data_IF_428737443537
#
_entry.id   IF_428737443537
#
_cell.length_a   1.000
_cell.length_b   1.000
_cell.length_c   1.000
_cell.angle_alpha   90.00
_cell.angle_beta   90.00
_cell.angle_gamma   90.00
#
_symmetry.space_group_name_H-M   'P 1'
#
loop_
_entity.id
_entity.type
_entity.pdbx_description
1 polymer ?
#
# COMPACT_ATOMS: atom_id res chain seq x y z
N UNK A 1 -14.25 33.11 33.17
CA UNK A 1 -15.42 32.41 33.33
C UNK A 1 -16.12 32.18 31.81
N UNK A 2 -15.76 31.40 30.67
CA UNK A 2 -15.41 30.06 30.86
C UNK A 2 -14.93 29.22 29.88
N UNK A 3 -13.79 28.65 29.63
CA UNK A 3 -13.16 27.99 28.45
C UNK A 3 -14.13 27.23 28.21
N UNK A 4 -15.11 26.96 27.11
CA UNK A 4 -15.80 25.56 26.01
C UNK A 4 -15.19 25.45 24.93
N UNK A 5 -14.26 23.99 25.86
CA UNK A 5 -14.39 23.00 24.58
C UNK A 5 -13.78 22.95 23.12
N UNK A 6 -12.45 23.27 23.29
CA UNK A 6 -11.49 22.52 21.78
C UNK A 6 -12.21 21.33 21.56
N UNK A 7 -13.50 21.17 21.12
CA UNK A 7 -13.84 19.48 20.49
C UNK A 7 -13.37 19.13 19.49
N UNK A 8 -11.83 19.02 19.48
CA UNK A 8 -10.60 18.66 18.72
C UNK A 8 -11.24 17.09 18.10
N UNK A 9 -12.46 17.09 17.37
CA UNK A 9 -12.69 15.89 16.71
C UNK A 9 -11.76 15.51 16.06
N UNK A 10 -11.12 14.57 16.63
CA UNK A 10 -10.02 13.47 16.21
C UNK A 10 -10.58 12.79 15.17
N UNK A 11 -10.49 12.92 13.68
CA UNK A 11 -10.74 12.85 12.32
C UNK A 11 -10.00 11.65 12.69
N UNK A 12 -10.46 10.24 12.27
CA UNK A 12 -10.05 8.96 12.20
C UNK A 12 -9.04 8.93 11.10
N UNK A 13 -7.35 9.19 12.23
CA UNK A 13 -6.39 8.73 11.28
C UNK A 13 -6.16 7.98 10.07
N UNK A 14 -7.34 6.97 9.52
CA UNK A 14 -7.00 6.34 8.54
C UNK A 14 -8.35 5.99 8.33
N UNK A 15 -8.77 6.31 7.05
CA UNK A 15 -10.11 5.84 6.17
C UNK A 15 -10.45 5.01 6.82
N UNK A 16 -11.39 4.34 6.37
CA UNK A 16 -12.08 3.03 6.62
C UNK A 16 -11.32 2.05 5.84
N UNK A 17 -11.53 2.38 4.57
CA UNK A 17 -10.78 1.36 3.36
C UNK A 17 -9.32 1.53 3.47
N UNK A 18 -8.73 2.06 4.47
CA UNK A 18 -7.27 1.80 4.47
C UNK A 18 -7.05 1.19 6.11
N UNK A 19 -7.92 0.93 6.69
CA UNK A 19 -8.37 0.26 8.25
C UNK A 19 -8.30 -1.33 7.49
N UNK A 20 -9.38 -1.28 6.55
CA UNK A 20 -9.71 -3.16 5.99
C UNK A 20 -8.65 -3.29 5.37
N UNK A 21 -7.87 -2.53 4.41
CA UNK A 21 -6.49 -3.02 3.55
C UNK A 21 -5.53 -3.43 4.55
N UNK A 22 -5.28 -2.62 5.80
CA UNK A 22 -4.10 -2.55 6.37
C UNK A 22 -4.52 -3.87 7.11
N UNK A 23 -5.68 -4.11 7.81
CA UNK A 23 -6.15 -5.70 8.36
C UNK A 23 -5.95 -6.76 7.42
N UNK A 24 -6.21 -6.20 6.17
CA UNK A 24 -5.88 -7.53 5.26
C UNK A 24 -4.44 -7.84 4.81
N UNK A 25 -3.68 -6.62 4.52
CA UNK A 25 -2.56 -6.92 4.79
C UNK A 25 -1.84 -7.59 6.03
N UNK A 26 -1.90 -7.64 7.08
CA UNK A 26 -2.01 -7.80 8.61
C UNK A 26 -2.37 -9.44 8.22
N UNK A 27 -3.58 -10.55 7.59
CA UNK A 27 -3.90 -11.37 7.52
C UNK A 27 -2.89 -12.06 6.25
N UNK A 28 -2.88 -11.20 5.33
CA UNK A 28 -2.23 -11.84 4.62
C UNK A 28 -0.65 -12.21 4.94
N UNK A 29 0.22 -11.54 5.65
CA UNK A 29 1.49 -11.81 6.47
C UNK A 29 1.34 -13.09 7.23
N UNK A 30 -0.11 -13.25 8.18
CA UNK A 30 0.35 -14.12 9.07
C UNK A 30 -0.49 -15.56 8.05
N UNK A 31 -1.07 -15.68 6.97
CA UNK A 31 -1.02 -16.61 6.40
C UNK A 31 -0.06 -17.13 5.87
N UNK A 32 0.82 -15.95 4.86
CA UNK A 32 2.26 -16.49 4.49
C UNK A 32 3.49 -17.20 5.67
N UNK A 33 3.65 -16.71 7.05
CA UNK A 33 4.02 -17.20 7.89
C UNK A 33 3.25 -18.45 7.59
N UNK A 34 2.16 -19.11 8.29
CA UNK A 34 1.30 -19.99 8.53
C UNK A 34 1.79 -21.16 7.56
N UNK A 35 1.59 -20.60 6.26
CA UNK A 35 1.89 -21.53 5.03
C UNK A 35 3.16 -21.93 4.75
N UNK A 36 4.68 -20.73 5.60
CA UNK A 36 5.52 -21.36 5.46
C UNK A 36 6.01 -22.21 6.39
N UNK A 37 5.57 -21.90 7.82
CA UNK A 37 5.69 -23.11 8.98
C UNK A 37 5.50 -24.46 8.46
N UNK A 38 3.75 -24.53 7.68
CA UNK A 38 3.02 -26.08 7.31
C UNK A 38 4.15 -26.43 6.25
N UNK A 39 4.71 -25.73 5.39
CA UNK A 39 5.77 -26.41 4.30
C UNK A 39 6.82 -26.70 4.81
N UNK A 40 7.69 -26.17 5.87
CA UNK A 40 8.65 -26.66 6.78
C UNK A 40 9.03 -27.93 6.87
N UNK A 41 7.72 -28.29 7.38
CA UNK A 41 7.39 -29.71 8.33
C UNK A 41 7.24 -31.06 7.41
N UNK A 42 6.87 -30.50 5.89
CA UNK A 42 6.98 -31.15 4.59
C UNK A 42 8.26 -32.11 4.35
N UNK A 43 9.12 -32.96 5.05
CA UNK A 43 9.46 -34.35 4.92
C UNK A 43 11.24 -33.79 3.52
N UNK A 44 11.80 -35.05 3.60
CA UNK A 44 13.21 -34.88 3.58
C UNK A 44 14.42 -34.60 2.21
N UNK A 45 13.73 -33.68 1.33
CA UNK A 45 14.70 -33.24 0.44
C UNK A 45 14.81 -31.81 0.59
N UNK A 46 15.59 -31.63 2.04
CA UNK A 46 15.88 -30.01 2.38
C UNK A 46 16.55 -29.21 1.62
N UNK A 47 16.60 -29.60 0.42
CA UNK A 47 17.31 -27.74 -0.53
C UNK A 47 16.34 -27.63 -1.70
N UNK A 48 15.42 -28.72 -1.91
CA UNK A 48 14.90 -28.38 -3.00
C UNK A 48 13.42 -28.33 -2.38
N UNK A 49 12.77 -28.69 -1.41
CA UNK A 49 11.27 -28.44 -0.36
C UNK A 49 11.87 -27.05 -0.29
N UNK A 50 12.93 -26.74 0.05
CA UNK A 50 13.31 -25.17 0.82
C UNK A 50 13.21 -23.98 -0.42
N UNK A 51 13.75 -24.29 -1.25
CA UNK A 51 13.55 -23.59 -2.39
C UNK A 51 12.20 -23.50 -3.37
N UNK A 52 11.58 -24.89 -3.07
CA UNK A 52 9.78 -24.65 -3.65
C UNK A 52 9.29 -23.83 -2.27
N UNK A 53 9.57 -23.85 -1.43
CA UNK A 53 8.98 -23.30 -0.31
C UNK A 53 9.07 -21.42 -0.38
N UNK A 54 10.40 -21.25 -0.46
CA UNK A 54 10.73 -19.87 -0.68
C UNK A 54 10.05 -19.16 -2.06
N UNK A 55 9.56 -19.90 -2.88
CA UNK A 55 9.37 -19.35 -4.53
C UNK A 55 7.74 -19.62 -4.26
N UNK A 56 7.39 -20.23 -3.59
CA UNK A 56 5.66 -20.83 -3.54
C UNK A 56 5.02 -19.34 -2.36
N UNK A 57 6.00 -19.08 -1.50
CA UNK A 57 6.20 -17.99 -0.55
C UNK A 57 6.01 -16.32 -1.48
N UNK A 58 7.30 -16.32 -1.98
CA UNK A 58 7.71 -15.14 -2.99
C UNK A 58 6.06 -14.87 -3.72
N UNK A 59 5.86 -15.69 -4.74
CA UNK A 59 4.64 -15.77 -5.86
C UNK A 59 3.39 -15.70 -4.73
N UNK A 60 3.04 -16.11 -4.03
CA UNK A 60 1.64 -15.92 -3.14
C UNK A 60 1.61 -14.90 -2.72
N UNK A 61 2.95 -14.08 -2.07
CA UNK A 61 3.26 -12.92 -1.68
C UNK A 61 2.53 -11.63 -2.62
N UNK A 62 3.37 -12.23 -3.97
CA UNK A 62 2.99 -11.34 -4.80
C UNK A 62 1.61 -11.16 -5.62
N UNK A 63 0.93 -12.04 -5.29
CA UNK A 63 -0.48 -12.40 -6.07
C UNK A 63 -1.41 -11.51 -4.59
N UNK A 64 -1.12 -11.53 -3.57
CA UNK A 64 -1.69 -11.02 -2.89
C UNK A 64 -1.87 -9.47 -2.74
N UNK A 65 -0.80 -8.94 -2.90
CA UNK A 65 -0.46 -7.90 -3.58
C UNK A 65 -1.24 -7.03 -4.46
N UNK A 66 -0.88 -7.91 -5.43
CA UNK A 66 -1.87 -8.07 -6.89
C UNK A 66 -3.21 -7.34 -6.92
N UNK A 67 -3.62 -8.78 -5.85
CA UNK A 67 -5.48 -8.28 -5.36
C UNK A 67 -5.02 -7.01 -4.77
N UNK A 68 -4.66 -7.07 -3.79
CA UNK A 68 -4.85 -5.75 -2.78
C UNK A 68 -5.16 -4.65 -3.58
N UNK A 69 -4.56 -4.19 -4.78
CA UNK A 69 -3.70 -3.35 -5.39
C UNK A 69 -5.18 -3.18 -6.08
N UNK A 70 -6.09 -4.76 -7.21
CA UNK A 70 -7.44 -4.44 -7.67
C UNK A 70 -8.32 -3.82 -6.38
N UNK A 71 -8.45 -4.30 -5.69
CA UNK A 71 -9.27 -4.29 -4.54
C UNK A 71 -9.11 -2.40 -4.08
N UNK A 72 -7.97 -1.55 -3.90
CA UNK A 72 -8.08 -0.57 -3.90
C UNK A 72 -7.88 0.44 -4.95
N UNK A 73 -7.65 -0.21 -6.55
CA UNK A 73 -8.81 0.34 -7.46
C UNK A 73 -9.88 0.37 -7.70
N UNK A 74 -10.44 -0.41 -7.49
CA UNK A 74 -12.20 -0.67 -7.53
C UNK A 74 -12.76 0.06 -6.22
N UNK A 75 -12.15 0.14 -5.00
CA UNK A 75 -12.62 0.76 -3.68
C UNK A 75 -12.78 2.47 -3.90
N UNK A 76 -11.19 2.74 -4.18
CA UNK A 76 -11.08 3.96 -4.97
C UNK A 76 -12.26 4.58 -5.78
N UNK A 77 -12.26 3.57 -7.20
CA UNK A 77 -13.29 4.17 -8.36
C UNK A 77 -14.54 4.38 -7.60
N UNK A 78 -14.88 3.43 -6.74
CA UNK A 78 -16.18 3.38 -6.03
C UNK A 78 -16.29 4.49 -5.33
N UNK A 79 -15.60 5.13 -4.15
CA UNK A 79 -15.25 6.19 -3.43
C UNK A 79 -16.16 7.58 -4.40
N UNK A 80 -15.06 7.35 -5.40
CA UNK A 80 -15.23 8.72 -6.52
C UNK A 80 -16.70 8.75 -7.31
N UNK A 81 -16.91 7.72 -7.69
CA UNK A 81 -18.31 7.32 -7.94
C UNK A 81 -19.53 7.75 -6.86
N UNK A 82 -19.30 7.30 -5.90
CA UNK A 82 -20.29 7.56 -4.75
C UNK A 82 -20.50 9.20 -4.28
N UNK A 83 -19.45 9.90 -4.53
CA UNK A 83 -18.58 11.45 -4.65
C UNK A 83 -20.22 11.80 -5.82
N UNK A 84 -19.21 11.79 -6.97
CA UNK A 84 -20.50 12.51 -7.94
C UNK A 84 -21.34 12.43 -8.07
N UNK A 85 -22.23 10.98 -7.46
CA UNK A 85 -23.83 11.23 -7.37
C UNK A 85 -24.36 11.56 -5.93
N UNK A 86 -23.24 12.06 -5.16
CA UNK A 86 -23.56 12.44 -4.14
C UNK A 86 -23.81 14.21 -4.26
N UNK A 87 -23.14 14.82 -5.55
CA UNK A 87 -22.94 16.09 -5.63
C UNK A 87 -24.17 16.08 -6.51
N UNK A 88 -24.45 15.17 -7.66
CA UNK A 88 -25.29 15.39 -8.67
C UNK A 88 -26.88 15.46 -7.78
N UNK A 89 -27.28 14.40 -6.97
CA UNK A 89 -28.11 14.32 -6.07
C UNK A 89 -28.21 15.49 -4.99
N UNK A 90 -27.65 16.00 -4.59
CA UNK A 90 -27.96 16.89 -3.72
C UNK A 90 -29.31 17.94 -4.02
N UNK A 91 -29.84 18.18 -2.60
CA UNK A 91 -31.35 18.43 -2.76
C UNK A 91 -31.31 20.13 -2.97
N UNK A 92 -29.88 20.87 -2.79
CA UNK A 92 -29.55 22.60 -3.03
C UNK A 92 -28.14 22.50 -3.76
N UNK A 93 -27.80 23.90 -4.10
CA UNK A 93 -26.36 24.22 -4.72
C UNK A 93 -25.44 24.15 -3.35
N UNK A 94 -25.98 24.52 -2.17
CA UNK A 94 -24.99 24.92 -1.12
C UNK A 94 -24.32 23.02 -0.11
N UNK A 95 -25.28 22.38 -0.65
CA UNK A 95 -25.42 21.13 -0.19
C UNK A 95 -24.45 20.39 -0.89
N UNK A 96 -24.23 20.55 -2.56
CA UNK A 96 -23.40 20.00 -2.99
C UNK A 96 -22.37 20.61 -3.22
N UNK A 97 -22.02 21.82 -2.85
CA UNK A 97 -20.87 22.77 -2.49
C UNK A 97 -19.95 21.96 -1.04
N UNK A 98 -20.78 21.94 -0.12
CA UNK A 98 -20.30 21.33 1.26
C UNK A 98 -19.52 19.90 0.86
N UNK A 99 -20.34 19.27 0.32
CA UNK A 99 -19.99 17.36 -0.52
C UNK A 99 -18.80 17.91 -1.00
N UNK A 100 -18.22 18.76 -2.10
CA UNK A 100 -17.20 18.94 -2.87
C UNK A 100 -16.31 19.47 -1.92
N UNK A 101 -16.31 20.17 -1.41
CA UNK A 101 -15.34 20.71 0.03
C UNK A 101 -14.86 19.70 0.88
N UNK A 102 -15.91 18.91 1.10
CA UNK A 102 -15.17 17.81 2.08
C UNK A 102 -14.75 16.76 1.50
N UNK A 103 -15.17 16.55 0.26
CA UNK A 103 -13.94 15.53 -0.74
C UNK A 103 -12.45 16.11 -1.14
N UNK A 104 -12.28 17.85 -0.73
CA UNK A 104 -10.94 18.15 -0.87
C UNK A 104 -9.86 18.09 0.10
N UNK A 105 -8.60 17.83 -0.47
CA UNK A 105 -7.48 17.75 0.86
C UNK A 105 -7.51 18.91 1.72
N UNK A 106 -7.90 18.44 3.11
CA UNK A 106 -7.74 19.33 4.66
C UNK A 106 -7.20 20.80 4.34
N UNK A 107 -5.76 21.02 3.60
CA UNK A 107 -5.12 21.85 3.55
C UNK A 107 -5.57 22.69 2.39
N UNK A 108 -6.46 22.49 1.80
CA UNK A 108 -7.21 22.76 0.01
C UNK A 108 -8.56 23.74 1.08
N UNK A 109 -9.14 22.53 1.51
CA UNK A 109 -10.40 23.08 1.73
C UNK A 109 -10.89 24.51 2.63
N UNK A 110 -10.07 25.64 3.42
CA UNK A 110 -9.83 26.92 3.48
C UNK A 110 -9.24 27.94 2.85
N UNK A 111 -8.74 27.42 1.15
CA UNK A 111 -7.86 28.19 0.00
C UNK A 111 -8.97 27.70 -0.94
N UNK A 112 -10.03 27.46 -0.95
CA UNK A 112 -11.05 27.25 -2.22
C UNK A 112 -12.32 28.14 -1.89
N UNK A 113 -12.87 28.99 -2.46
CA UNK A 113 -14.07 30.18 -2.27
C UNK A 113 -15.33 28.79 -2.89
N UNK A 114 -16.82 29.27 -2.57
CA UNK A 114 -17.36 28.65 -2.97
C UNK A 114 -17.82 29.11 -4.77
N UNK A 115 -17.48 30.33 -5.22
CA UNK A 115 -17.22 30.27 -6.29
C UNK A 115 -16.24 29.49 -7.48
N UNK A 116 -15.12 29.49 -6.39
CA UNK A 116 -14.75 28.72 -7.21
C UNK A 116 -15.14 26.84 -7.54
N UNK A 117 -15.70 26.23 -6.47
CA UNK A 117 -17.05 25.26 -6.77
C UNK A 117 -17.75 25.19 -7.39
N UNK A 118 -18.51 26.12 -7.94
CA UNK A 118 -19.79 26.25 -8.12
C UNK A 118 -19.78 25.80 -9.45
N UNK A 119 -18.74 26.45 -10.38
CA UNK A 119 -17.94 25.46 -12.15
C UNK A 119 -17.80 24.22 -11.90
N UNK A 120 -17.34 23.53 -11.02
CA UNK A 120 -16.83 21.96 -10.72
C UNK A 120 -18.14 21.15 -10.76
N UNK A 121 -18.82 21.63 -9.50
CA UNK A 121 -20.04 21.03 -9.26
C UNK A 121 -21.34 21.05 -10.15
N UNK A 122 -21.21 22.73 -11.17
CA UNK A 122 -22.04 22.29 -12.65
C UNK A 122 -21.47 21.02 -13.51
N UNK A 123 -20.17 21.22 -13.62
CA UNK A 123 -19.51 20.14 -14.93
C UNK A 123 -19.75 18.87 -14.65
N UNK A 124 -19.89 18.60 -12.81
CA UNK A 124 -20.08 16.96 -12.49
C UNK A 124 -21.71 17.22 -12.64
N UNK A 125 -22.63 17.74 -12.17
CA UNK A 125 -24.15 17.33 -12.47
C UNK A 125 -24.58 17.32 -13.75
N UNK A 126 -23.84 18.12 -14.47
CA UNK A 126 -23.78 17.73 -16.22
C UNK A 126 -23.20 16.70 -17.04
N UNK A 127 -22.46 15.85 -16.18
CA UNK A 127 -21.76 14.91 -16.25
C UNK A 127 -22.74 13.53 -16.51
N UNK A 128 -22.87 13.12 -18.05
CA UNK A 128 -24.41 12.39 -18.08
C UNK A 128 -23.77 11.30 -18.69
N UNK A 129 -22.89 10.69 -18.37
CA UNK A 129 -21.82 9.12 -18.45
C UNK A 129 -21.08 8.67 -16.92
N UNK A 130 -22.06 8.95 -15.71
CA UNK A 130 -21.70 8.21 -14.62
C UNK A 130 -21.58 6.64 -14.95
N UNK A 131 -20.97 5.66 -14.82
CA UNK A 131 -21.03 4.20 -14.99
C UNK A 131 -21.64 4.23 -13.66
N UNK A 132 -23.08 2.86 -13.73
CA UNK A 132 -23.58 2.81 -12.90
C UNK A 132 -22.85 1.99 -11.87
N UNK A 133 -21.76 1.18 -11.88
CA UNK A 133 -20.95 0.36 -10.77
C UNK A 133 -19.69 0.55 -11.22
N UNK A 134 -18.76 0.64 -10.04
CA UNK A 134 -17.13 0.76 -10.51
C UNK A 134 -16.87 -1.26 -11.06
N UNK A 135 -16.23 -0.79 -12.14
CA UNK A 135 -15.86 -2.24 -12.84
C UNK A 135 -15.08 -1.88 -13.15
N UNK A 136 -14.07 -3.08 -13.03
CA UNK A 136 -12.60 -3.52 -13.52
C UNK A 136 -12.21 -2.94 -14.87
N UNK A 137 -11.12 -2.46 -15.27
CA UNK A 137 -11.09 -2.56 -16.72
C UNK A 137 -9.54 -3.11 -16.93
N UNK A 138 -8.82 -3.32 -18.19
CA UNK A 138 -8.21 -4.10 -18.76
C UNK A 138 -6.85 -3.70 -18.34
N UNK A 139 -6.56 -2.18 -18.07
CA UNK A 139 -5.31 -1.58 -17.41
C UNK A 139 -5.50 -1.58 -15.99
N UNK A 140 -6.45 -1.75 -15.25
CA UNK A 140 -5.90 -2.48 -13.79
C UNK A 140 -5.65 -3.42 -13.43
N UNK A 141 -5.99 -4.89 -14.35
CA UNK A 141 -5.11 -6.08 -14.49
C UNK A 141 -3.34 -5.67 -14.64
N UNK A 142 -3.50 -5.39 -16.06
CA UNK A 142 -2.00 -4.69 -16.25
C UNK A 142 -1.35 -3.92 -15.16
N UNK A 143 -2.12 -3.18 -14.09
CA UNK A 143 -1.36 -2.49 -13.31
C UNK A 143 -0.90 -3.51 -11.90
N UNK A 144 -2.08 -4.11 -11.34
CA UNK A 144 -1.78 -5.68 -10.47
C UNK A 144 -0.61 -6.30 -11.24
N UNK A 145 -0.76 -6.92 -12.52
CA UNK A 145 0.16 -7.89 -12.74
C UNK A 145 1.50 -6.97 -12.98
N UNK A 146 1.91 -5.87 -13.41
CA UNK A 146 2.99 -4.83 -12.80
C UNK A 146 3.74 -5.01 -11.69
N UNK A 147 2.56 -5.66 -10.75
CA UNK A 147 2.56 -5.15 -8.81
C UNK A 147 3.64 -6.06 -8.38
N UNK A 148 2.58 -7.41 -9.05
CA UNK A 148 3.15 -8.83 -8.89
C UNK A 148 4.99 -8.62 -9.80
N UNK A 149 4.55 -8.70 -10.80
CA UNK A 149 6.03 -8.92 -11.59
C UNK A 149 7.03 -7.82 -10.50
N UNK A 150 7.40 -7.02 -10.06
CA UNK A 150 7.58 -5.84 -9.36
C UNK A 150 8.04 -6.55 -8.25
N UNK A 151 7.11 -7.22 -7.38
CA UNK A 151 7.06 -7.56 -6.37
C UNK A 151 8.17 -9.16 -6.51
N UNK A 152 7.78 -10.11 -7.27
CA UNK A 152 9.06 -11.40 -7.28
C UNK A 152 9.75 -10.63 -7.85
N UNK A 153 10.19 -10.17 -8.94
CA UNK A 153 11.74 -9.85 -9.42
C UNK A 153 12.09 -8.98 -7.78
N UNK A 154 11.51 -8.27 -7.51
CA UNK A 154 12.21 -7.55 -6.42
C UNK A 154 13.00 -8.72 -5.12
N UNK A 155 12.17 -9.63 -4.89
CA UNK A 155 12.52 -10.04 -3.67
C UNK A 155 13.22 -11.69 -4.32
N UNK A 156 13.44 -11.87 -5.61
CA UNK A 156 14.09 -13.16 -6.00
C UNK A 156 15.19 -12.63 -5.79
N UNK A 157 16.36 -11.93 -5.89
CA UNK A 157 17.48 -11.39 -5.84
C UNK A 157 18.22 -11.54 -4.05
N UNK A 158 17.43 -11.50 -3.31
CA UNK A 158 16.82 -11.82 -1.88
C UNK A 158 17.17 -12.87 -1.30
N UNK A 159 16.25 -14.06 -2.19
CA UNK A 159 16.02 -15.73 -2.44
C UNK A 159 17.60 -15.95 -2.53
N UNK A 160 17.93 -15.73 -3.52
CA UNK A 160 18.83 -16.42 -4.21
C UNK A 160 19.99 -16.33 -3.63
N UNK A 161 20.71 -16.08 -2.72
CA UNK A 161 21.75 -16.75 -1.75
C UNK A 161 21.71 -17.80 -0.99
N UNK A 162 20.53 -18.45 -0.57
CA UNK A 162 20.13 -19.35 0.07
C UNK A 162 20.37 -20.47 -1.65
N UNK A 163 20.33 -20.42 -2.39
CA UNK A 163 20.35 -21.46 -3.54
C UNK A 163 21.41 -21.99 -3.44
N UNK A 164 22.97 -20.51 -3.83
CA UNK A 164 24.07 -20.49 -3.99
C UNK A 164 24.73 -20.61 -2.92
N UNK A 165 24.67 -20.51 -1.67
CA UNK A 165 25.43 -20.75 -0.45
C UNK A 165 24.71 -22.34 0.23
N UNK A 166 25.32 -23.04 0.54
CA UNK A 166 24.88 -23.89 0.93
C UNK A 166 25.36 -23.64 2.71
N UNK A 167 25.84 -22.95 3.20
CA UNK A 167 26.25 -22.36 4.37
C UNK A 167 24.83 -21.34 5.06
N UNK A 168 23.99 -22.11 5.81
CA UNK A 168 22.95 -21.26 6.07
C UNK A 168 23.48 -19.60 7.18
N UNK A 169 24.19 -19.28 7.76
CA UNK A 169 24.72 -17.85 8.11
C UNK A 169 25.75 -17.33 6.96
N UNK A 170 25.85 -17.66 6.15
CA UNK A 170 26.63 -16.93 5.05
C UNK A 170 25.69 -16.72 3.88
N UNK A 171 25.03 -17.61 3.57
CA UNK A 171 23.70 -17.46 3.13
C UNK A 171 22.22 -16.05 3.13
N UNK A 172 22.31 -16.02 5.11
CA UNK A 172 21.83 -14.86 5.72
C UNK A 172 22.37 -13.85 5.85
N UNK A 173 23.57 -13.89 5.77
CA UNK A 173 24.68 -12.56 5.64
C UNK A 173 24.73 -11.64 4.49
N UNK A 174 24.62 -12.87 3.56
CA UNK A 174 24.68 -11.82 2.11
C UNK A 174 23.21 -11.66 1.51
N UNK A 175 21.64 -11.66 2.18
CA UNK A 175 20.58 -11.82 2.04
C UNK A 175 20.16 -10.62 2.41
N UNK A 176 20.91 -10.49 3.86
CA UNK A 176 20.59 -8.95 4.86
C UNK A 176 21.50 -8.20 3.88
N UNK A 177 23.04 -7.70 3.48
CA UNK A 177 23.16 -7.03 3.27
C UNK A 177 22.42 -6.86 1.95
N UNK A 178 22.37 -7.29 0.82
CA UNK A 178 21.70 -6.96 -0.22
C UNK A 178 20.30 -6.35 -0.03
N UNK A 179 19.47 -7.00 0.83
CA UNK A 179 18.22 -6.27 1.44
C UNK A 179 18.41 -4.94 1.64
N UNK A 180 19.44 -4.74 1.93
CA UNK A 180 19.60 -2.92 3.03
C UNK A 180 20.29 -2.35 1.63
N UNK A 181 21.09 -3.05 0.65
CA UNK A 181 21.51 -2.00 -0.51
C UNK A 181 20.21 -1.76 -2.02
N UNK A 182 19.15 -3.06 -1.18
CA UNK A 182 17.91 -2.44 -2.25
C UNK A 182 17.02 -1.31 -1.31
N UNK A 183 17.60 -1.48 -0.31
CA UNK A 183 16.36 -0.50 0.53
C UNK A 183 16.57 0.88 0.71
N UNK A 184 18.21 0.96 0.42
CA UNK A 184 18.98 2.05 0.40
C UNK A 184 18.55 2.73 -1.20
N UNK A 185 18.44 1.83 -2.31
CA UNK A 185 18.24 2.27 -3.70
C UNK A 185 16.74 2.71 -3.70
N UNK A 186 15.74 2.08 -3.14
CA UNK A 186 14.39 2.51 -2.73
C UNK A 186 14.36 4.12 -2.01
N UNK A 187 14.83 4.03 -1.15
CA UNK A 187 14.84 5.33 -0.43
C UNK A 187 15.32 6.70 -1.63
N UNK A 188 16.66 6.33 -2.15
CA UNK A 188 16.96 7.01 -3.08
C UNK A 188 15.83 7.86 -3.58
N UNK A 189 15.40 6.69 -4.44
CA UNK A 189 14.40 7.18 -5.58
C UNK A 189 12.87 7.78 -5.13
N UNK A 190 12.63 7.33 -4.01
CA UNK A 190 11.81 8.19 -2.99
C UNK A 190 11.91 9.21 -2.35
N UNK A 191 13.29 9.72 -1.75
CA UNK A 191 13.78 10.92 -1.52
C UNK A 191 13.89 12.14 -2.93
N UNK A 192 14.23 11.43 -3.71
CA UNK A 192 14.45 12.51 -4.86
C UNK A 192 12.95 12.51 -5.84
N UNK A 193 11.85 11.75 -5.49
CA UNK A 193 10.74 11.92 -6.10
C UNK A 193 9.90 12.80 -5.00
N UNK A 194 9.62 13.05 -3.74
CA UNK A 194 9.59 13.48 -2.75
C UNK A 194 10.56 14.95 -2.30
N UNK A 195 11.45 15.73 -3.29
CA UNK A 195 11.99 17.00 -2.91
C UNK A 195 13.07 16.83 -1.69
N UNK A 196 13.21 15.90 -1.49
CA UNK A 196 13.78 15.30 0.26
C UNK A 196 15.58 14.88 -0.63
N UNK A 197 16.37 15.75 -0.17
CA UNK A 197 17.95 15.24 -0.91
C UNK A 197 17.84 13.36 -0.40
N UNK A 198 18.22 13.09 -1.63
CA UNK A 198 18.08 11.14 -1.61
C UNK A 198 18.39 10.34 -0.72
N UNK A 199 20.06 10.83 -0.56
CA UNK A 199 20.98 10.42 -0.16
C UNK A 199 20.40 9.75 1.66
N UNK A 200 19.53 11.00 2.25
CA UNK A 200 18.59 11.15 3.56
C UNK A 200 17.59 10.11 3.41
N UNK A 201 16.78 9.92 2.56
CA UNK A 201 15.71 9.05 2.79
C UNK A 201 16.23 7.50 2.30
N UNK A 202 17.05 7.49 1.39
CA UNK A 202 18.24 6.39 1.76
C UNK A 202 18.61 5.94 3.06
N UNK A 203 19.42 6.55 3.58
CA UNK A 203 20.17 6.36 4.84
C UNK A 203 19.13 6.22 5.88
N UNK A 204 17.71 6.37 6.03
CA UNK A 204 16.76 6.43 6.74
C UNK A 204 16.02 5.20 6.84
N UNK A 205 15.78 4.67 5.15
CA UNK A 205 15.29 3.39 4.80
C UNK A 205 16.25 2.17 5.05
N UNK A 206 17.45 2.69 4.89
CA UNK A 206 18.82 1.62 6.15
C UNK A 206 18.45 1.31 7.29
N UNK A 207 18.35 2.28 8.01
CA UNK A 207 18.25 2.69 9.37
C UNK A 207 17.09 1.48 9.90
N UNK A 208 15.57 2.07 9.04
CA UNK A 208 14.49 1.19 9.69
C UNK A 208 14.43 -0.10 9.20
N UNK A 209 15.20 -0.46 8.11
CA UNK A 209 15.21 -1.82 7.85
C UNK A 209 16.25 -2.64 8.92
N UNK A 210 17.13 -1.72 9.31
CA UNK A 210 18.30 -2.55 10.59
C UNK A 210 17.59 -2.67 12.13
N UNK A 211 16.94 -1.69 12.18
CA UNK A 211 16.28 -1.62 13.39
C UNK A 211 14.61 -3.09 13.50
N UNK A 212 14.24 -2.95 12.33
CA UNK A 212 13.08 -4.07 11.82
C UNK A 212 13.84 -5.74 11.96
N UNK A 213 14.88 -5.86 11.40
CA UNK A 213 15.65 -6.87 11.52
C UNK A 213 15.79 -7.24 12.72
N UNK A 214 16.48 -6.11 13.63
CA UNK A 214 16.69 -6.21 15.07
C UNK A 214 15.71 -6.87 16.16
N UNK A 215 14.76 -5.84 15.85
CA UNK A 215 13.38 -6.58 16.66
C UNK A 215 12.94 -7.87 16.15
N UNK A 216 12.71 -8.60 14.96
CA UNK A 216 12.75 -9.79 14.69
C UNK A 216 13.64 -10.72 14.98
N UNK A 217 14.47 -10.52 15.53
CA UNK A 217 16.12 -11.47 16.07
C UNK A 217 15.38 -11.25 17.58
N UNK A 218 15.14 -10.00 18.03
CA UNK A 218 14.85 -10.35 19.23
C UNK A 218 13.37 -10.85 19.92
N UNK A 219 12.28 -10.80 19.10
CA UNK A 219 11.22 -11.46 18.86
C UNK A 219 11.58 -12.49 18.52
N UNK A 220 12.16 -13.49 18.97
CA UNK A 220 13.02 -14.95 18.87
C UNK A 220 13.24 -15.63 16.96
N UNK A 221 13.41 -14.62 16.08
CA UNK A 221 13.42 -14.81 14.29
C UNK A 221 15.00 -15.11 13.99
#
# INVERSE_FOLDING_TARGET
>A
MTHEGDADSHEPVLDTVDRVSELCFGLFMALTFVGTVSAATAGEDAGRTMLYTALGCNLAWGLADALMFLVRTLTNRGRRLTLALAIRNAPDADAGRRVLRDALPRFMRPLVSDENLEPIRLRLAATTNLPDRPRFVRNDFLGALGIFVIIVLSTFPVALPFIIFRDVPTALLVSRVLTLVMLFGCGLALGHHAGWGGWKAGLAMVVFGVLLTMAIIALGG
#
